data_IF_903308934205
#
_entry.id   IF_903308934205
#
_cell.length_a   1.000
_cell.length_b   1.000
_cell.length_c   1.000
_cell.angle_alpha   90.00
_cell.angle_beta   90.00
_cell.angle_gamma   90.00
#
_symmetry.space_group_name_H-M   'P 1'
#
loop_
_entity.id
_entity.type
_entity.pdbx_description
1 polymer ?
#
# COMPACT_ATOMS: atom_id res chain seq x y z
N UNK A 1 50.62 23.98 -31.65
CA UNK A 1 49.42 23.15 -30.97
C UNK A 1 48.79 24.28 -30.94
N UNK A 2 47.22 24.25 -30.96
CA UNK A 2 46.11 25.68 -30.66
C UNK A 2 44.89 24.98 -29.57
N UNK A 3 45.02 25.19 -28.56
CA UNK A 3 44.91 24.60 -27.60
C UNK A 3 42.78 25.60 -27.62
N UNK A 4 41.66 24.23 -27.66
CA UNK A 4 40.42 24.77 -27.57
C UNK A 4 39.87 24.94 -26.09
N UNK A 5 39.48 26.25 -26.42
CA UNK A 5 38.14 26.52 -25.34
C UNK A 5 37.99 28.52 -25.00
N UNK A 6 37.09 28.87 -25.46
CA UNK A 6 35.88 29.20 -24.05
C UNK A 6 34.58 29.22 -24.30
N UNK A 7 33.65 27.87 -24.46
CA UNK A 7 32.38 27.92 -24.58
C UNK A 7 31.67 27.60 -23.31
N UNK A 8 32.20 27.94 -22.08
CA UNK A 8 31.81 27.67 -20.91
C UNK A 8 31.31 28.88 -20.33
N UNK A 9 31.71 29.95 -20.65
CA UNK A 9 31.18 31.17 -19.69
C UNK A 9 30.01 31.67 -19.94
N UNK A 10 29.36 31.23 -21.10
CA UNK A 10 27.65 31.71 -21.05
C UNK A 10 27.04 30.99 -20.38
N UNK A 11 26.82 29.49 -19.90
CA UNK A 11 25.71 28.59 -19.65
C UNK A 11 25.81 29.32 -17.76
N UNK A 12 26.82 30.11 -17.10
CA UNK A 12 26.60 30.56 -16.01
C UNK A 12 25.36 31.65 -15.88
N UNK A 13 25.45 32.51 -16.82
CA UNK A 13 24.86 33.97 -16.64
C UNK A 13 22.96 33.28 -16.32
N UNK A 14 22.87 32.42 -17.17
CA UNK A 14 21.27 31.84 -17.42
C UNK A 14 20.76 31.66 -16.08
N UNK A 15 21.68 30.79 -15.30
CA UNK A 15 21.47 30.31 -14.02
C UNK A 15 21.23 30.97 -12.73
N UNK A 16 22.02 31.94 -12.71
CA UNK A 16 21.75 33.01 -11.91
C UNK A 16 20.62 34.23 -12.01
N UNK A 17 19.70 34.08 -13.63
CA UNK A 17 18.98 35.08 -13.43
C UNK A 17 17.76 34.51 -13.31
N UNK A 18 17.35 32.91 -13.24
CA UNK A 18 16.38 32.36 -12.85
C UNK A 18 16.43 32.22 -11.41
N UNK A 19 17.36 32.03 -10.61
CA UNK A 19 17.54 31.71 -9.08
C UNK A 19 16.59 32.88 -8.56
N UNK A 20 16.37 34.37 -9.09
CA UNK A 20 15.87 35.15 -7.83
C UNK A 20 14.10 35.69 -7.96
N UNK A 21 13.64 34.69 -8.66
CA UNK A 21 12.04 34.57 -9.28
C UNK A 21 11.25 34.20 -7.81
N UNK A 22 12.07 32.75 -7.24
CA UNK A 22 11.81 32.12 -6.59
C UNK A 22 11.06 32.37 -5.46
N UNK A 23 11.82 33.69 -4.63
CA UNK A 23 11.81 33.97 -3.08
C UNK A 23 10.87 35.34 -3.05
N UNK A 24 9.63 35.35 -4.06
CA UNK A 24 9.10 36.39 -3.68
C UNK A 24 7.22 35.92 -4.08
N UNK A 25 6.83 34.35 -3.79
CA UNK A 25 5.43 34.28 -4.19
C UNK A 25 5.52 33.29 -3.13
N UNK A 26 4.65 33.84 -1.79
CA UNK A 26 4.37 32.95 -0.85
C UNK A 26 4.69 33.68 0.71
N UNK A 27 3.59 34.58 0.84
CA UNK A 27 4.17 35.19 2.10
C UNK A 27 2.80 36.50 2.36
N UNK A 28 1.59 36.28 1.70
CA UNK A 28 0.54 37.84 1.90
C UNK A 28 0.19 37.05 2.48
N UNK A 29 -0.45 37.16 3.71
CA UNK A 29 -1.59 37.10 5.17
C UNK A 29 -3.16 36.50 4.00
N UNK A 30 -3.15 35.04 4.50
CA UNK A 30 -4.25 34.80 3.54
C UNK A 30 -5.56 35.16 4.18
N UNK A 31 -6.67 35.43 3.10
CA UNK A 31 -7.64 35.96 3.51
C UNK A 31 -8.45 34.47 4.33
N UNK A 32 -8.21 33.65 4.05
CA UNK A 32 -8.83 32.14 4.94
C UNK A 32 -8.20 31.55 5.59
N UNK A 33 -6.94 31.96 6.49
CA UNK A 33 -6.34 31.34 7.55
C UNK A 33 -6.55 32.28 8.60
N UNK A 34 -7.51 31.56 9.54
CA UNK A 34 -7.38 31.59 10.50
C UNK A 34 -6.22 32.68 12.10
N UNK A 35 -5.98 33.85 12.44
CA UNK A 35 -4.89 33.97 13.27
C UNK A 35 -4.59 32.73 14.01
N UNK A 36 -3.56 32.63 14.19
CA UNK A 36 -3.12 31.17 14.75
C UNK A 36 -2.81 30.07 14.49
N UNK A 37 -3.68 29.63 13.08
CA UNK A 37 -3.68 28.57 12.40
C UNK A 37 -2.01 28.01 11.68
N UNK A 38 -1.10 29.25 11.25
CA UNK A 38 0.24 29.29 10.93
C UNK A 38 1.30 30.19 11.48
N UNK A 39 1.94 29.51 11.92
CA UNK A 39 3.09 30.32 12.47
C UNK A 39 4.05 30.79 11.41
N UNK A 40 4.04 30.33 10.39
CA UNK A 40 5.56 30.27 9.22
C UNK A 40 4.79 30.59 8.11
N UNK A 41 5.25 31.28 7.04
CA UNK A 41 5.07 31.54 5.67
C UNK A 41 5.35 30.44 5.04
N UNK A 42 3.72 30.05 4.18
CA UNK A 42 3.93 28.62 3.17
C UNK A 42 5.29 28.70 2.72
N UNK A 43 5.81 27.50 2.42
CA UNK A 43 7.06 27.11 1.25
C UNK A 43 7.75 26.05 2.17
N UNK A 44 7.66 25.44 2.68
CA UNK A 44 8.10 23.65 3.43
C UNK A 44 7.32 22.68 2.67
N UNK A 45 8.09 22.00 1.62
CA UNK A 45 7.52 20.48 1.52
C UNK A 45 5.99 20.07 2.73
N UNK A 46 4.88 20.25 2.51
CA UNK A 46 3.90 19.38 3.43
C UNK A 46 3.69 20.65 4.81
N UNK A 47 3.79 22.31 4.36
CA UNK A 47 3.96 23.10 5.36
C UNK A 47 4.40 22.74 6.36
N UNK A 48 5.24 21.53 6.75
CA UNK A 48 6.15 20.94 7.71
C UNK A 48 7.47 21.78 7.73
N UNK A 49 8.05 22.44 8.74
CA UNK A 49 9.60 22.61 9.04
C UNK A 49 10.15 20.91 8.49
N UNK A 50 11.14 20.98 7.81
CA UNK A 50 11.98 19.59 7.64
C UNK A 50 12.74 19.20 8.86
N UNK A 51 13.23 18.28 9.57
CA UNK A 51 13.47 18.04 10.52
C UNK A 51 15.12 18.44 10.44
N UNK A 52 15.88 18.74 11.62
CA UNK A 52 17.03 18.98 11.31
C UNK A 52 17.95 17.90 10.63
N UNK A 53 19.01 18.69 10.03
CA UNK A 53 19.67 17.19 9.58
C UNK A 53 19.90 16.21 10.18
N UNK A 54 19.39 14.80 9.95
CA UNK A 54 19.95 13.58 10.97
C UNK A 54 18.62 12.84 11.69
N UNK A 55 17.34 13.97 11.85
CA UNK A 55 17.02 13.70 12.98
C UNK A 55 15.54 12.63 11.79
N UNK A 56 14.67 12.03 11.97
CA UNK A 56 13.76 11.40 11.49
C UNK A 56 12.19 11.68 11.87
N UNK A 57 11.06 11.92 11.18
CA UNK A 57 9.77 12.51 11.42
C UNK A 57 9.47 11.36 13.04
N UNK A 58 9.45 12.24 13.88
CA UNK A 58 8.35 11.72 14.88
C UNK A 58 7.35 10.96 14.49
N UNK A 59 6.87 9.83 14.97
CA UNK A 59 5.33 9.45 14.87
C UNK A 59 4.45 10.41 15.65
N UNK A 60 3.19 10.63 15.07
CA UNK A 60 2.31 11.06 15.45
C UNK A 60 0.94 10.32 16.44
N UNK A 61 0.72 10.37 17.77
CA UNK A 61 -0.02 9.29 18.45
C UNK A 61 -0.97 8.81 17.73
N UNK A 62 -1.44 8.93 17.19
CA UNK A 62 -2.63 8.96 15.85
C UNK A 62 -2.56 7.95 14.67
N UNK A 63 -1.32 8.01 14.35
CA UNK A 63 -0.45 6.92 13.45
C UNK A 63 -0.82 5.78 13.37
N UNK A 64 -0.15 5.46 15.01
CA UNK A 64 -0.48 4.00 15.27
C UNK A 64 -1.22 3.60 15.26
N UNK A 65 -2.59 3.84 16.14
CA UNK A 65 -4.19 3.27 15.77
C UNK A 65 -4.62 3.06 14.41
N UNK A 66 -4.24 3.79 13.33
CA UNK A 66 -4.59 4.08 12.43
C UNK A 66 -3.73 3.09 11.60
N UNK A 67 -2.83 2.99 11.52
CA UNK A 67 -1.83 1.95 10.96
C UNK A 67 -1.99 0.37 11.51
N UNK A 68 -2.38 0.30 13.00
CA UNK A 68 -3.06 -0.99 13.38
C UNK A 68 -4.00 -1.24 12.83
N UNK A 69 -4.99 -0.42 12.90
CA UNK A 69 -6.79 -0.88 12.26
C UNK A 69 -6.69 -1.03 10.54
N UNK A 70 -5.89 -0.47 9.90
CA UNK A 70 -5.89 -0.85 8.66
C UNK A 70 -4.90 -1.68 8.14
N UNK A 71 -4.12 -2.22 8.65
CA UNK A 71 -3.31 -3.02 8.77
C UNK A 71 -4.03 -4.32 8.70
N UNK A 72 -4.92 -4.30 9.93
CA UNK A 72 -6.33 -5.87 10.56
C UNK A 72 -6.69 -5.83 9.39
N UNK A 73 -7.45 -4.69 8.91
CA UNK A 73 -8.32 -4.58 8.01
C UNK A 73 -8.18 -5.07 6.86
N UNK A 74 -6.62 -5.36 6.46
CA UNK A 74 -6.22 -5.71 5.04
C UNK A 74 -6.03 -7.07 5.54
N UNK A 75 -5.08 -7.52 6.61
CA UNK A 75 -4.98 -9.00 6.88
C UNK A 75 -6.65 -10.17 7.61
N UNK A 76 -7.32 -9.29 7.97
CA UNK A 76 -8.96 -9.71 8.07
C UNK A 76 -9.34 -10.18 6.44
N UNK A 77 -9.11 -8.97 5.78
CA UNK A 77 -9.81 -9.47 4.22
C UNK A 77 -8.81 -10.32 3.24
N UNK A 78 -7.71 -10.21 3.37
CA UNK A 78 -6.64 -11.16 2.97
C UNK A 78 -6.65 -12.93 3.88
N UNK A 79 -6.46 -12.81 4.51
CA UNK A 79 -6.44 -14.08 5.01
C UNK A 79 -8.47 -14.71 5.32
N UNK A 80 -8.83 -13.87 5.51
CA UNK A 80 -10.50 -14.06 6.04
C UNK A 80 -10.82 -14.47 4.58
N UNK A 81 -10.62 -13.96 3.57
CA UNK A 81 -10.94 -14.60 2.17
C UNK A 81 -10.74 -15.82 1.81
N UNK A 82 -8.92 -15.73 2.09
CA UNK A 82 -8.18 -17.45 1.98
C UNK A 82 -8.89 -18.56 2.61
N UNK A 83 -9.12 -18.23 4.07
CA UNK A 83 -9.72 -19.03 4.75
C UNK A 83 -11.30 -18.98 4.92
N UNK A 84 -11.98 -18.63 3.69
CA UNK A 84 -13.37 -19.22 3.35
C UNK A 84 -13.39 -20.79 3.58
N UNK A 85 -14.19 -21.40 4.53
CA UNK A 85 -14.18 -22.73 4.63
C UNK A 85 -15.21 -22.72 3.36
N UNK A 86 -14.99 -23.95 2.25
CA UNK A 86 -15.50 -24.49 1.43
C UNK A 86 -17.03 -24.64 1.90
N UNK A 87 -18.05 -23.78 2.32
CA UNK A 87 -18.84 -24.09 2.11
C UNK A 87 -19.98 -24.12 1.03
N UNK A 88 -19.63 -24.54 -0.22
CA UNK A 88 -20.21 -25.12 -1.70
C UNK A 88 -20.78 -26.24 -1.36
N UNK A 89 -22.09 -26.51 -1.65
CA UNK A 89 -22.78 -27.58 -1.63
C UNK A 89 -21.96 -28.78 -2.48
N UNK A 90 -21.17 -28.45 -3.66
CA UNK A 90 -20.20 -29.48 -4.34
C UNK A 90 -19.87 -30.00 -3.02
N UNK A 91 -19.05 -29.88 -2.47
CA UNK A 91 -18.08 -30.56 -1.51
C UNK A 91 -19.15 -31.13 -0.54
N UNK A 92 -20.12 -31.34 0.00
CA UNK A 92 -21.15 -32.14 -0.02
C UNK A 92 -21.31 -33.42 -0.88
N UNK A 93 -21.53 -32.91 -2.10
CA UNK A 93 -22.05 -33.55 -2.71
C UNK A 93 -21.32 -34.96 -3.49
N UNK A 94 -19.71 -34.24 -3.80
CA UNK A 94 -18.75 -35.09 -3.78
C UNK A 94 -18.50 -36.12 -2.56
N UNK A 95 -18.31 -35.39 -1.55
CA UNK A 95 -18.31 -36.72 -0.50
C UNK A 95 -19.63 -37.66 -0.74
N UNK A 96 -20.56 -37.37 -0.78
CA UNK A 96 -21.46 -38.31 -0.57
C UNK A 96 -21.94 -39.41 -2.27
N UNK A 97 -21.31 -38.47 -3.35
CA UNK A 97 -20.99 -39.69 -4.30
C UNK A 97 -20.35 -40.53 -4.26
N UNK A 98 -19.22 -40.48 -3.50
CA UNK A 98 -18.19 -41.30 -3.05
C UNK A 98 -18.44 -42.41 -2.08
N UNK A 99 -19.21 -41.99 -1.39
CA UNK A 99 -19.94 -43.34 0.00
C UNK A 99 -20.68 -43.94 -0.66
N UNK A 100 -21.50 -43.78 -1.72
CA UNK A 100 -22.34 -44.45 -2.35
C UNK A 100 -21.51 -45.31 -3.61
N UNK A 101 -20.52 -45.23 -4.19
CA UNK A 101 -19.83 -45.92 -5.07
C UNK A 101 -19.06 -46.69 -3.70
N UNK A 102 -18.41 -46.82 -2.66
CA UNK A 102 -17.77 -47.55 -2.26
C UNK A 102 -19.15 -48.69 -1.38
N UNK A 103 -20.45 -47.77 -1.18
CA UNK A 103 -21.04 -48.87 -0.76
C UNK A 103 -21.86 -49.97 -1.87
N UNK A 104 -21.54 -49.81 -3.13
CA UNK A 104 -21.74 -50.14 -3.86
C UNK A 104 -21.04 -51.05 -4.46
N UNK A 105 -19.85 -50.46 -4.02
CA UNK A 105 -18.39 -51.99 -4.23
C UNK A 105 -18.43 -52.56 -3.40
N UNK A 106 -18.43 -52.52 -2.01
CA UNK A 106 -18.99 -53.32 -1.06
C UNK A 106 -19.79 -53.91 -1.10
N UNK A 107 -21.17 -54.17 -1.49
CA UNK A 107 -22.16 -54.71 -2.20
C UNK A 107 -21.92 -55.51 -3.14
N UNK A 108 -21.18 -55.51 -4.17
CA UNK A 108 -20.91 -55.99 -5.35
C UNK A 108 -19.92 -57.17 -4.92
N UNK A 109 -18.62 -56.71 -4.51
CA UNK A 109 -17.60 -57.48 -3.29
C UNK A 109 -18.87 -58.67 -2.64
N UNK A 110 -19.71 -58.40 -1.63
CA UNK A 110 -20.62 -59.51 -1.21
C UNK A 110 -21.42 -60.04 -2.26
N UNK A 111 -21.68 -60.08 -3.16
CA UNK A 111 -22.71 -60.95 -3.87
C UNK A 111 -21.43 -61.61 -4.89
N UNK A 112 -20.42 -60.88 -5.35
CA UNK A 112 -19.51 -61.96 -5.83
C UNK A 112 -18.80 -63.04 -5.13
N UNK A 113 -19.18 -63.02 -3.76
CA UNK A 113 -18.97 -64.12 -2.84
C UNK A 113 -19.60 -65.54 -2.80
N UNK A 114 -20.93 -64.78 -2.97
CA UNK A 114 -22.12 -66.03 -2.52
C UNK A 114 -22.52 -67.08 -3.71
N UNK A 115 -21.80 -66.12 -5.54
CA UNK A 115 -22.14 -67.21 -6.45
C UNK A 115 -20.99 -68.04 -6.73
N UNK A 116 -20.06 -68.15 -5.49
CA UNK A 116 -18.60 -68.83 -6.12
C UNK A 116 -18.62 -70.88 -5.51
N UNK A 117 -19.88 -70.88 -4.84
CA UNK A 117 -20.54 -72.39 -4.32
C UNK A 117 -20.87 -73.40 -4.85
#
# INVERSE_FOLDING_TARGET
>A
MPSPKPLATAAGALRSRLSTSIRRRGGGGDRWTSPGHQERPNGYFMNRSPPPAGQSRKWEDWELPCYVTSFLTIVILGVGLNAKPDLTIETWAHQKALERLEAQKLGLSASGADESD
#
